data_IF_468440216030
#
_entry.id   IF_468440216030
#
_cell.length_a   1.000
_cell.length_b   1.000
_cell.length_c   1.000
_cell.angle_alpha   90.00
_cell.angle_beta   90.00
_cell.angle_gamma   90.00
#
_symmetry.space_group_name_H-M   'P 1'
#
loop_
_entity.id
_entity.type
_entity.pdbx_description
1 polymer ?
#
# COMPACT_ATOMS: atom_id res chain seq x y z
N UNK A 1 -20.26 -22.07 -15.47
CA UNK A 1 -21.62 -23.03 -15.53
C UNK A 1 -22.86 -22.87 -16.28
N UNK A 2 -24.10 -22.32 -15.29
CA UNK A 2 -25.53 -22.17 -16.10
C UNK A 2 -25.20 -20.40 -17.04
N UNK A 3 -23.97 -19.75 -17.12
CA UNK A 3 -23.90 -19.15 -17.67
C UNK A 3 -23.68 -18.76 -19.50
N UNK A 4 -23.25 -20.57 -19.69
CA UNK A 4 -23.02 -21.31 -20.94
C UNK A 4 -24.22 -20.83 -21.40
N UNK A 5 -24.00 -21.32 -23.14
CA UNK A 5 -24.89 -21.60 -23.60
C UNK A 5 -25.17 -22.70 -23.80
N UNK A 6 -24.05 -23.56 -23.73
CA UNK A 6 -23.38 -25.05 -23.64
C UNK A 6 -23.72 -25.70 -22.49
N UNK A 7 -24.64 -25.32 -21.31
CA UNK A 7 -24.52 -25.62 -20.18
C UNK A 7 -25.00 -27.02 -20.36
N UNK A 8 -24.71 -28.07 -19.93
CA UNK A 8 -24.94 -29.57 -19.47
C UNK A 8 -25.07 -30.00 -17.60
N UNK A 9 -26.31 -30.25 -17.43
CA UNK A 9 -26.72 -30.43 -15.89
C UNK A 9 -25.77 -32.10 -16.03
N UNK A 10 -25.16 -31.98 -14.77
CA UNK A 10 -24.08 -33.01 -14.17
C UNK A 10 -23.03 -33.15 -15.08
N UNK A 11 -22.40 -32.44 -16.09
CA UNK A 11 -20.94 -32.38 -16.73
C UNK A 11 -20.22 -31.64 -15.87
N UNK A 12 -19.10 -32.70 -15.65
CA UNK A 12 -17.70 -31.97 -14.66
C UNK A 12 -16.95 -31.34 -15.62
N UNK A 13 -16.73 -31.33 -16.69
CA UNK A 13 -15.65 -30.87 -17.48
C UNK A 13 -16.16 -28.97 -17.74
N UNK A 14 -16.95 -29.04 -17.82
CA UNK A 14 -17.44 -27.77 -18.28
C UNK A 14 -17.79 -26.41 -16.94
N UNK A 15 -17.27 -26.76 -15.86
CA UNK A 15 -17.06 -26.10 -14.79
C UNK A 15 -16.00 -25.45 -14.97
N UNK A 16 -16.26 -23.54 -14.54
CA UNK A 16 -15.02 -23.19 -14.19
C UNK A 16 -14.54 -22.86 -12.51
N UNK A 17 -13.06 -22.18 -12.69
CA UNK A 17 -12.51 -21.55 -11.67
C UNK A 17 -13.28 -20.44 -11.21
N UNK A 18 -13.32 -20.25 -9.76
CA UNK A 18 -13.47 -18.91 -9.21
C UNK A 18 -12.75 -18.53 -7.86
N UNK A 19 -12.01 -17.32 -7.85
CA UNK A 19 -11.22 -16.85 -7.15
C UNK A 19 -11.87 -16.32 -6.63
N UNK A 20 -12.30 -15.92 -4.87
CA UNK A 20 -12.55 -15.03 -4.14
C UNK A 20 -11.89 -14.00 -3.12
N UNK A 21 -11.12 -12.94 -3.15
CA UNK A 21 -10.36 -12.65 -2.28
C UNK A 21 -10.91 -11.59 -1.53
N UNK A 22 -10.28 -10.86 -0.63
CA UNK A 22 -11.02 -10.53 0.62
C UNK A 22 -12.11 -10.75 1.39
N UNK A 23 -12.02 -12.27 2.05
CA UNK A 23 -13.15 -12.88 2.28
C UNK A 23 -13.18 -11.89 3.93
N UNK A 24 -12.09 -11.60 4.11
CA UNK A 24 -12.08 -10.93 5.44
C UNK A 24 -13.79 -10.12 5.53
N UNK A 25 -13.67 -9.52 4.65
CA UNK A 25 -14.54 -8.29 5.07
C UNK A 25 -15.65 -8.55 4.11
N UNK A 26 -16.12 -9.71 4.39
CA UNK A 26 -17.68 -10.31 4.35
C UNK A 26 -18.28 -9.53 5.08
N UNK A 27 -19.59 -8.94 4.75
CA UNK A 27 -20.92 -8.64 5.42
C UNK A 27 -22.05 -8.85 5.89
N UNK A 28 -22.36 -9.43 7.20
CA UNK A 28 -23.53 -10.12 7.22
C UNK A 28 -24.88 -8.49 8.09
N UNK A 29 -25.80 -8.46 7.21
CA UNK A 29 -26.68 -7.94 7.91
C UNK A 29 -26.94 -7.84 9.29
N UNK A 30 -27.26 -6.89 9.97
CA UNK A 30 -28.02 -6.68 11.60
C UNK A 30 -26.85 -7.83 12.48
N UNK A 31 -27.54 -8.58 13.43
CA UNK A 31 -27.00 -9.40 14.64
C UNK A 31 -26.59 -11.06 14.03
N UNK A 32 -26.86 -11.31 12.72
CA UNK A 32 -26.57 -12.01 11.96
C UNK A 32 -24.93 -13.05 12.60
N UNK A 33 -24.03 -12.15 12.57
CA UNK A 33 -22.84 -12.84 13.13
C UNK A 33 -22.82 -13.57 14.81
N UNK A 34 -23.92 -12.86 15.77
CA UNK A 34 -24.30 -13.88 16.67
C UNK A 34 -25.44 -14.54 16.66
N UNK A 35 -26.55 -14.54 15.68
CA UNK A 35 -27.06 -15.81 15.78
C UNK A 35 -27.30 -16.45 15.00
N UNK A 36 -26.60 -16.49 14.24
CA UNK A 36 -26.02 -17.57 12.81
C UNK A 36 -25.22 -18.64 13.55
N UNK A 37 -25.40 -19.74 13.38
CA UNK A 37 -25.04 -20.87 14.01
C UNK A 37 -24.45 -21.91 12.85
N UNK A 38 -23.27 -22.36 13.11
CA UNK A 38 -22.79 -23.69 11.79
C UNK A 38 -22.76 -24.96 13.10
N UNK A 39 -23.59 -25.63 12.41
CA UNK A 39 -23.25 -27.22 13.14
C UNK A 39 -22.39 -28.29 12.17
N UNK A 40 -21.55 -28.68 13.04
CA UNK A 40 -20.75 -29.67 12.01
C UNK A 40 -20.82 -31.05 12.86
N UNK A 41 -20.96 -32.08 12.49
CA UNK A 41 -20.83 -33.39 13.23
C UNK A 41 -19.37 -33.74 12.51
N UNK A 42 -18.71 -33.88 13.95
CA UNK A 42 -16.74 -34.07 13.21
C UNK A 42 -16.93 -35.37 13.27
N UNK A 43 -17.30 -36.82 13.06
CA UNK A 43 -16.95 -38.08 12.97
C UNK A 43 -18.12 -38.40 12.22
N UNK A 44 -19.27 -38.85 12.81
CA UNK A 44 -19.92 -39.80 12.56
C UNK A 44 -21.87 -39.02 13.21
N UNK A 45 -22.63 -39.34 12.90
CA UNK A 45 -24.02 -39.20 13.63
C UNK A 45 -24.47 -39.29 14.63
N UNK A 46 -23.65 -40.62 14.76
CA UNK A 46 -23.58 -41.33 16.43
C UNK A 46 -22.68 -41.05 17.44
N UNK A 47 -21.77 -39.72 17.02
CA UNK A 47 -20.73 -39.36 18.02
C UNK A 47 -21.54 -38.87 19.73
N UNK A 48 -20.76 -39.23 20.76
CA UNK A 48 -21.61 -39.30 21.81
C UNK A 48 -21.57 -38.33 22.25
N UNK A 49 -20.84 -37.45 22.13
CA UNK A 49 -20.06 -35.63 22.61
C UNK A 49 -21.35 -34.47 21.68
N UNK A 50 -22.10 -35.24 20.80
CA UNK A 50 -22.96 -34.54 19.76
C UNK A 50 -22.03 -33.52 18.80
N UNK A 51 -23.04 -32.74 17.99
CA UNK A 51 -22.99 -31.44 17.13
C UNK A 51 -21.80 -30.71 17.70
N UNK A 52 -20.78 -30.16 17.10
CA UNK A 52 -20.08 -28.56 17.36
C UNK A 52 -20.75 -27.53 17.23
N UNK A 53 -21.34 -26.52 17.89
CA UNK A 53 -21.95 -25.51 17.32
C UNK A 53 -21.10 -24.77 17.97
N UNK A 54 -21.12 -23.75 16.59
CA UNK A 54 -20.00 -22.70 16.40
C UNK A 54 -20.66 -21.41 15.89
N UNK A 55 -20.73 -20.16 16.08
CA UNK A 55 -21.33 -18.91 16.04
C UNK A 55 -20.31 -18.74 14.97
N UNK A 56 -21.67 -17.66 13.50
CA UNK A 56 -20.78 -16.74 12.56
C UNK A 56 -19.23 -16.46 12.69
N UNK A 57 -19.55 -15.58 14.44
CA UNK A 57 -18.33 -14.44 14.41
C UNK A 57 -17.16 -15.54 15.12
N UNK A 58 -17.06 -16.30 15.71
CA UNK A 58 -16.11 -17.72 16.11
C UNK A 58 -15.48 -18.44 14.79
N UNK A 59 -16.69 -18.96 13.74
CA UNK A 59 -16.12 -19.17 12.49
C UNK A 59 -14.96 -18.54 11.84
N UNK A 60 -15.55 -17.25 11.82
CA UNK A 60 -14.91 -15.87 10.62
C UNK A 60 -13.44 -15.78 11.15
N UNK A 61 -13.67 -16.16 12.93
CA UNK A 61 -12.13 -15.63 13.79
C UNK A 61 -11.04 -16.68 13.41
N UNK A 62 -11.73 -17.72 13.14
CA UNK A 62 -10.47 -19.07 13.15
C UNK A 62 -10.21 -18.86 11.40
N UNK A 63 -11.23 -19.48 10.54
CA UNK A 63 -11.17 -19.27 9.20
C UNK A 63 -11.72 -18.61 8.31
N UNK A 64 -11.80 -17.09 7.94
CA UNK A 64 -12.60 -16.71 7.23
C UNK A 64 -13.18 -16.73 5.96
N UNK A 65 -12.38 -18.01 5.13
CA UNK A 65 -12.83 -18.75 3.86
C UNK A 65 -14.28 -18.91 4.00
N UNK A 66 -13.98 -20.02 5.90
CA UNK A 66 -15.27 -20.98 5.88
C UNK A 66 -16.74 -20.87 5.57
N UNK A 67 -17.07 -19.13 6.25
CA UNK A 67 -18.38 -19.15 5.89
C UNK A 67 -18.72 -19.17 4.62
N UNK A 68 -18.21 -18.51 3.62
CA UNK A 68 -18.34 -18.60 2.32
C UNK A 68 -18.10 -19.65 1.88
N UNK A 69 -17.12 -20.56 2.33
CA UNK A 69 -17.14 -21.84 1.44
C UNK A 69 -18.56 -23.09 1.98
N UNK A 70 -18.85 -22.70 3.17
CA UNK A 70 -20.12 -23.35 3.83
C UNK A 70 -21.36 -23.36 2.52
N UNK A 71 -21.62 -21.76 2.89
CA UNK A 71 -22.68 -21.35 1.57
C UNK A 71 -22.93 -21.34 0.38
N UNK A 72 -21.66 -21.72 -0.10
CA UNK A 72 -21.37 -21.80 -1.50
C UNK A 72 -21.48 -23.43 -2.08
N UNK A 73 -21.01 -24.44 -1.33
CA UNK A 73 -20.95 -25.41 -0.81
C UNK A 73 -22.58 -26.26 -0.89
N UNK A 74 -23.44 -25.20 0.07
CA UNK A 74 -24.79 -25.92 0.07
C UNK A 74 -25.93 -25.01 -1.22
N UNK A 75 -25.19 -24.15 -1.56
CA UNK A 75 -26.30 -23.57 -2.74
C UNK A 75 -25.95 -24.54 -4.63
N UNK A 76 -24.62 -25.66 -4.29
CA UNK A 76 -24.56 -26.17 -5.19
C UNK A 76 -25.86 -27.47 -4.99
N UNK A 77 -25.94 -28.27 -5.88
CA UNK A 77 -26.72 -29.63 -6.29
C UNK A 77 -26.16 -30.49 -5.59
N UNK A 78 -26.78 -31.41 -4.78
CA UNK A 78 -26.10 -32.47 -3.85
C UNK A 78 -25.44 -33.35 -4.57
N UNK A 79 -25.24 -33.64 -5.67
CA UNK A 79 -24.50 -34.64 -6.72
C UNK A 79 -22.93 -34.55 -6.08
N UNK A 80 -22.46 -35.86 -7.09
CA UNK A 80 -20.61 -35.68 -6.56
C UNK A 80 -19.57 -34.49 -7.59
N UNK A 81 -20.74 -34.02 -9.00
CA UNK A 81 -20.24 -33.03 -9.19
C UNK A 81 -20.20 -31.56 -8.25
N UNK A 82 -20.56 -31.85 -6.84
CA UNK A 82 -20.72 -30.47 -5.79
C UNK A 82 -18.93 -30.48 -5.40
N UNK A 83 -18.15 -31.75 -5.05
CA UNK A 83 -17.06 -32.03 -4.88
C UNK A 83 -15.92 -31.50 -5.83
N UNK A 84 -16.31 -31.60 -6.68
CA UNK A 84 -15.08 -31.16 -7.97
C UNK A 84 -15.41 -29.54 -8.10
N UNK A 85 -16.73 -28.96 -8.21
CA UNK A 85 -17.15 -27.44 -8.22
C UNK A 85 -16.18 -26.53 -6.97
N UNK A 86 -16.63 -27.63 -6.09
CA UNK A 86 -16.07 -26.81 -4.32
C UNK A 86 -14.51 -26.88 -4.47
N UNK A 87 -13.90 -27.61 -5.21
CA UNK A 87 -12.31 -28.12 -5.00
C UNK A 87 -11.99 -26.44 -6.31
N UNK A 88 -12.58 -26.22 -7.66
CA UNK A 88 -12.49 -25.30 -7.95
C UNK A 88 -12.48 -23.57 -7.60
N UNK A 89 -13.37 -23.79 -6.44
CA UNK A 89 -13.33 -22.89 -5.81
C UNK A 89 -12.13 -21.95 -4.86
N UNK A 90 -11.55 -20.74 -4.90
CA UNK A 90 -10.41 -20.57 -4.10
C UNK A 90 -10.96 -19.50 -3.23
N UNK A 91 -10.76 -19.24 -1.71
CA UNK A 91 -11.21 -18.10 -1.39
C UNK A 91 -9.82 -17.83 -0.37
N UNK A 92 -9.83 -16.68 -0.54
CA UNK A 92 -8.61 -16.01 0.33
C UNK A 92 -8.87 -15.20 1.25
N UNK A 93 -8.66 -14.63 2.76
CA UNK A 93 -8.69 -13.62 3.55
C UNK A 93 -8.39 -12.04 3.17
N UNK A 94 -7.53 -12.08 2.24
CA UNK A 94 -6.76 -10.75 1.93
C UNK A 94 -6.82 -10.78 0.33
N UNK A 95 -6.40 -9.47 -0.32
CA UNK A 95 -6.14 -9.32 -1.82
C UNK A 95 -5.43 -10.24 -2.65
N UNK A 96 -4.29 -10.84 -2.36
CA UNK A 96 -3.70 -11.60 -2.53
C UNK A 96 -3.80 -12.74 -3.31
N UNK A 97 -3.90 -13.79 -4.21
CA UNK A 97 -3.89 -14.86 -4.00
C UNK A 97 -2.60 -15.62 -5.31
N UNK A 98 -2.04 -16.59 -4.96
CA UNK A 98 -0.88 -17.55 -5.69
C UNK A 98 -1.16 -18.03 -6.91
N UNK A 99 -2.07 -18.09 -7.62
CA UNK A 99 -2.51 -18.26 -9.11
C UNK A 99 -1.29 -17.31 -10.15
N UNK A 100 -0.99 -17.94 -10.85
CA UNK A 100 -0.21 -17.21 -12.01
C UNK A 100 -1.04 -16.98 -13.28
N UNK A 101 -0.51 -16.10 -14.07
CA UNK A 101 -1.41 -15.79 -15.12
C UNK A 101 -2.92 -15.46 -14.61
N UNK A 102 -3.45 -14.85 -13.70
CA UNK A 102 -4.47 -14.34 -13.34
C UNK A 102 -4.49 -12.83 -12.80
N UNK A 103 -5.03 -12.00 -13.32
CA UNK A 103 -4.72 -10.20 -13.13
C UNK A 103 -4.91 -10.18 -11.41
N UNK A 104 -4.30 -9.81 -10.35
CA UNK A 104 -4.56 -9.51 -8.91
C UNK A 104 -5.57 -8.49 -8.67
N UNK A 105 -6.40 -8.44 -8.04
CA UNK A 105 -7.25 -7.38 -7.77
C UNK A 105 -6.93 -6.57 -6.66
N UNK A 106 -6.57 -5.21 -7.51
CA UNK A 106 -6.03 -4.24 -6.88
C UNK A 106 -7.39 -3.27 -6.33
N UNK A 107 -7.62 -3.70 -4.58
CA UNK A 107 -8.93 -2.65 -3.92
C UNK A 107 -8.34 -1.48 -3.64
N UNK A 108 -8.96 -0.07 -4.68
CA UNK A 108 -8.58 0.83 -4.41
C UNK A 108 -9.02 1.25 -2.92
N UNK A 109 -7.87 1.87 -2.63
CA UNK A 109 -7.47 2.98 -1.33
C UNK A 109 -8.74 3.69 -1.00
N UNK A 110 -9.64 3.86 -0.13
CA UNK A 110 -11.05 4.84 -0.20
C UNK A 110 -9.78 6.21 -0.07
N UNK A 111 -10.48 6.98 -0.87
CA UNK A 111 -9.87 8.71 -0.78
C UNK A 111 -10.23 8.96 0.47
N UNK A 112 -8.59 10.13 0.72
CA UNK A 112 -9.34 10.42 2.19
C UNK A 112 -9.75 11.87 1.99
N UNK A 113 -10.49 11.92 2.96
CA UNK A 113 -11.52 13.20 2.84
C UNK A 113 -10.90 14.36 2.72
N UNK A 114 -11.03 15.27 1.26
CA UNK A 114 -10.10 16.41 1.53
C UNK A 114 -9.77 16.68 2.65
N UNK A 115 -8.56 17.27 3.05
CA UNK A 115 -8.10 17.60 4.45
C UNK A 115 -8.71 19.39 4.10
N UNK A 116 -9.32 19.93 4.46
CA UNK A 116 -9.89 21.40 5.00
C UNK A 116 -8.70 21.40 5.51
N UNK A 117 -8.12 23.11 4.93
CA UNK A 117 -7.21 23.06 5.83
C UNK A 117 -7.57 24.12 7.34
N UNK A 118 -7.20 23.74 8.41
CA UNK A 118 -7.93 23.96 9.82
C UNK A 118 -7.73 25.81 9.41
N UNK A 119 -9.24 26.02 9.79
CA UNK A 119 -9.21 27.53 9.52
C UNK A 119 -8.51 28.75 10.12
N UNK A 120 -7.66 27.99 11.06
CA UNK A 120 -6.29 28.74 11.53
C UNK A 120 -5.03 28.50 10.83
N UNK A 121 -4.97 27.91 9.60
CA UNK A 121 -3.63 28.24 9.34
C UNK A 121 -3.42 29.97 8.94
N UNK A 122 -2.04 29.50 10.18
CA UNK A 122 -0.80 30.78 10.08
C UNK A 122 -0.46 30.41 8.28
N UNK A 123 -0.68 31.33 7.65
CA UNK A 123 -0.04 31.16 6.22
C UNK A 123 1.77 31.44 6.53
N UNK A 124 2.38 30.98 6.70
CA UNK A 124 3.90 30.84 7.18
C UNK A 124 4.12 31.68 5.95
N UNK A 125 4.72 32.94 5.50
CA UNK A 125 5.01 33.64 4.83
C UNK A 125 5.80 33.17 3.99
N UNK A 126 5.85 32.93 2.28
CA UNK A 126 6.70 32.21 1.62
C UNK A 126 8.32 32.21 1.18
N UNK A 127 8.93 33.06 2.71
CA UNK A 127 9.77 33.68 2.29
C UNK A 127 11.07 33.39 3.57
N UNK A 128 10.83 32.59 4.02
CA UNK A 128 12.12 31.92 5.19
C UNK A 128 12.58 30.72 5.08
N UNK A 129 13.43 30.54 3.60
CA UNK A 129 13.96 29.10 3.15
C UNK A 129 15.18 29.71 4.21
N UNK A 130 15.45 28.50 4.55
CA UNK A 130 17.09 28.74 5.37
C UNK A 130 18.25 28.84 4.01
N UNK A 131 17.70 28.81 3.00
CA UNK A 131 18.80 29.36 1.80
C UNK A 131 18.97 30.58 1.97
N UNK A 132 17.88 31.68 1.99
CA UNK A 132 18.53 33.18 1.97
C UNK A 132 19.44 33.58 3.13
N UNK A 133 19.21 33.43 4.30
CA UNK A 133 20.14 33.61 4.96
C UNK A 133 21.78 32.70 4.72
N UNK A 134 21.78 32.14 4.66
CA UNK A 134 23.06 31.05 4.22
C UNK A 134 23.70 31.29 3.32
N UNK A 135 22.73 32.16 2.04
CA UNK A 135 23.37 32.78 0.86
C UNK A 135 23.78 34.28 0.91
N UNK A 136 23.24 35.09 1.88
CA UNK A 136 23.60 36.46 2.26
C UNK A 136 24.77 36.52 3.16
N UNK A 137 24.71 35.16 4.05
CA UNK A 137 26.28 35.14 4.74
C UNK A 137 27.01 34.82 3.96
N UNK A 138 27.55 33.93 2.94
CA UNK A 138 28.42 33.60 2.12
C UNK A 138 28.74 34.75 0.74
N UNK A 139 27.38 35.58 0.34
CA UNK A 139 27.90 37.09 -0.28
C UNK A 139 28.97 37.77 0.52
N UNK A 140 28.49 38.22 1.80
CA UNK A 140 29.83 39.03 2.35
C UNK A 140 31.02 38.51 2.59
N UNK A 141 31.16 37.34 2.68
CA UNK A 141 32.48 36.55 3.23
C UNK A 141 33.34 36.46 1.50
N UNK A 142 32.30 36.47 0.86
CA UNK A 142 33.25 36.24 -0.62
C UNK A 142 33.58 38.00 -1.19
N UNK A 143 32.79 38.71 -0.55
CA UNK A 143 33.01 40.22 -1.01
C UNK A 143 33.91 40.77 -0.54
N UNK A 144 34.33 40.40 0.76
CA UNK A 144 35.28 40.78 2.09
C UNK A 144 36.64 39.99 1.28
N UNK A 145 36.52 39.21 0.66
CA UNK A 145 38.04 37.95 0.32
C UNK A 145 38.49 38.88 -1.11
N UNK A 146 37.59 39.56 -1.91
CA UNK A 146 37.59 40.06 -3.07
C UNK A 146 38.21 41.22 -2.71
N UNK A 147 37.99 42.11 -2.35
CA UNK A 147 38.44 42.95 -1.14
C UNK A 147 39.84 43.24 -0.92
N UNK A 148 39.62 42.19 -0.15
CA UNK A 148 41.67 41.64 -0.07
C UNK A 148 42.22 41.18 -0.77
N UNK A 149 42.01 40.70 -1.59
CA UNK A 149 42.59 39.87 -3.10
C UNK A 149 43.47 41.04 -3.99
N UNK A 150 41.94 41.95 -3.92
CA UNK A 150 42.41 43.06 -4.76
C UNK A 150 43.51 44.45 -4.23
N UNK A 151 43.37 44.28 -2.61
CA UNK A 151 44.34 45.00 -2.13
C UNK A 151 45.82 44.82 -2.15
N UNK A 152 45.66 43.23 -1.85
CA UNK A 152 46.65 42.59 -1.74
C UNK A 152 47.87 42.62 -3.05
N UNK A 153 46.77 42.87 -4.47
CA UNK A 153 47.48 42.93 -5.43
C UNK A 153 48.01 43.97 -5.98
N UNK A 154 47.55 45.10 -5.70
CA UNK A 154 48.08 46.38 -5.69
C UNK A 154 49.35 46.59 -4.69
N UNK A 155 48.92 45.93 -3.71
CA UNK A 155 50.44 46.41 -3.05
C UNK A 155 51.83 45.24 -3.65
N UNK A 156 51.42 44.51 -4.15
CA UNK A 156 52.55 43.39 -4.72
C UNK A 156 53.19 44.37 -5.96
N UNK A 157 51.87 44.97 -6.57
CA UNK A 157 52.38 46.01 -8.14
C UNK A 157 52.69 47.36 -7.38
N UNK A 158 52.41 47.76 -6.53
CA UNK A 158 53.79 49.27 -5.95
C UNK A 158 54.83 48.45 -5.41
N UNK A 159 55.20 47.19 -4.90
CA UNK A 159 56.20 47.27 -4.52
C UNK A 159 56.97 47.07 -5.44
N UNK A 160 56.65 46.29 -6.72
CA UNK A 160 57.44 45.75 -8.28
C UNK A 160 57.98 47.03 -9.15
N UNK A 161 56.92 47.76 -8.60
CA UNK A 161 57.07 49.15 -9.39
C UNK A 161 58.05 49.82 -8.29
N UNK A 162 57.97 49.94 -7.29
CA UNK A 162 59.50 50.39 -6.00
C UNK A 162 61.22 50.15 -6.88
N UNK A 163 60.80 48.65 -6.50
CA UNK A 163 61.94 47.37 -6.99
C UNK A 163 62.39 48.06 -7.99
N UNK A 164 61.33 48.21 -9.49
CA UNK A 164 61.78 48.55 -10.89
C UNK A 164 62.33 49.62 -10.74
N UNK A 165 61.89 50.87 -10.11
CA UNK A 165 62.33 52.37 -9.72
C UNK A 165 63.93 52.36 -9.33
N UNK A 166 63.87 51.13 -8.05
CA UNK A 166 65.50 51.44 -7.45
C UNK A 166 66.31 51.07 -8.55
N UNK A 167 65.74 49.81 -9.06
CA UNK A 167 66.78 48.96 -10.19
C UNK A 167 67.23 49.97 -11.15
N UNK A 168 65.93 50.77 -11.79
CA UNK A 168 66.40 51.59 -12.99
C UNK A 168 67.24 53.11 -12.30
N UNK A 169 67.43 53.35 -10.98
CA UNK A 169 68.41 54.07 -10.33
C UNK A 169 69.44 53.54 -10.09
N UNK A 170 69.77 52.56 -9.74
CA UNK A 170 70.87 51.80 -9.64
C UNK A 170 71.47 51.18 -11.02
N UNK A 171 71.17 51.73 -12.46
CA UNK A 171 71.61 51.49 -13.68
C UNK A 171 71.70 52.95 -14.35
N UNK A 172 71.09 54.50 -13.64
CA UNK A 172 71.96 55.53 -14.09
C UNK A 172 73.49 56.01 -13.42
#
# INVERSE_FOLDING_TARGET
GKYRVDYRCMDNNRSDSVIVVNAIHARFVGHTWDTKIYRSWRTRKHDPLGAKIVTAKHLMFHNPALPLNLCIRRMLPSTLVRTVMTRRLYIYPGAIHPHWNIPQVVVPRPTPPPVSDPVFTVTRPLNDTSATVRERRTAGTRMRLLQTAQSNRRRKEATSKRKADLKAAAQA
#
